data_IF_351418821377
#
_entry.id   IF_351418821377
#
_cell.length_a   1.000
_cell.length_b   1.000
_cell.length_c   1.000
_cell.angle_alpha   90.00
_cell.angle_beta   90.00
_cell.angle_gamma   90.00
#
_symmetry.space_group_name_H-M   'P 1'
#
loop_
_entity.id
_entity.type
_entity.pdbx_description
1 polymer ?
#
# COMPACT_ATOMS: atom_id res chain seq x y z
N UNK A 1 -20.42 11.17 -21.64
CA UNK A 1 -20.12 12.36 -21.25
C UNK A 1 -20.05 13.66 -22.68
N UNK A 2 -18.69 12.94 -23.28
CA UNK A 2 -18.19 13.72 -24.98
C UNK A 2 -19.41 13.95 -26.02
N UNK A 3 -20.44 12.98 -26.19
CA UNK A 3 -21.48 13.22 -27.19
C UNK A 3 -22.47 13.70 -26.63
N UNK A 4 -23.10 14.34 -25.04
CA UNK A 4 -23.68 15.16 -24.88
C UNK A 4 -25.33 14.19 -24.57
N UNK A 5 -24.83 13.11 -24.16
CA UNK A 5 -26.09 12.07 -24.12
C UNK A 5 -26.19 11.01 -22.54
N UNK A 6 -25.38 11.77 -21.59
CA UNK A 6 -25.15 11.50 -20.89
C UNK A 6 -26.61 11.30 -19.80
N UNK A 7 -27.04 10.44 -18.90
CA UNK A 7 -27.79 10.69 -18.11
C UNK A 7 -27.24 11.95 -16.99
N UNK A 8 -28.64 12.50 -16.82
CA UNK A 8 -28.73 13.54 -15.37
C UNK A 8 -28.15 14.61 -15.90
N UNK A 9 -27.76 15.23 -17.51
CA UNK A 9 -27.21 15.88 -18.14
C UNK A 9 -25.68 15.96 -18.10
N UNK A 10 -25.03 15.23 -17.25
CA UNK A 10 -23.38 15.23 -17.22
C UNK A 10 -22.56 15.63 -17.92
N UNK A 11 -21.85 15.83 -18.07
CA UNK A 11 -21.12 17.13 -19.12
C UNK A 11 -19.34 16.52 -18.91
N UNK A 12 -18.53 16.03 -19.64
CA UNK A 12 -17.37 16.13 -19.81
C UNK A 12 -16.36 17.65 -18.83
N UNK A 13 -16.04 17.59 -17.93
CA UNK A 13 -15.79 18.87 -17.49
C UNK A 13 -14.64 18.58 -15.81
N UNK A 14 -13.96 19.66 -16.58
CA UNK A 14 -12.42 19.95 -16.41
C UNK A 14 -11.97 20.33 -15.07
N UNK A 15 -12.84 21.10 -14.45
CA UNK A 15 -12.99 21.24 -12.96
C UNK A 15 -12.94 20.50 -12.85
N UNK A 16 -12.76 19.60 -12.16
CA UNK A 16 -12.82 18.26 -11.32
C UNK A 16 -11.55 18.13 -10.98
N UNK A 17 -10.80 18.13 -11.45
CA UNK A 17 -9.15 18.64 -11.32
C UNK A 17 -8.26 20.09 -10.94
N UNK A 18 -9.49 20.59 -10.52
CA UNK A 18 -9.71 21.84 -9.40
C UNK A 18 -9.69 21.83 -8.11
N UNK A 19 -9.55 22.47 -7.18
CA UNK A 19 -9.66 22.42 -5.74
C UNK A 19 -10.49 23.56 -5.82
N UNK A 20 -11.92 23.10 -5.10
CA UNK A 20 -12.94 23.87 -4.53
C UNK A 20 -12.68 24.82 -3.69
N UNK A 21 -12.56 26.35 -3.97
CA UNK A 21 -13.14 27.66 -3.54
C UNK A 21 -12.91 26.98 -1.83
N UNK A 22 -12.16 27.48 -1.24
CA UNK A 22 -12.58 27.62 0.35
C UNK A 22 -12.65 26.03 1.16
N UNK A 23 -11.52 24.92 0.26
CA UNK A 23 -11.31 23.85 0.79
C UNK A 23 -10.04 23.79 1.29
N UNK A 24 -10.06 23.34 2.86
CA UNK A 24 -8.59 23.48 3.15
C UNK A 24 -7.60 22.54 2.70
N UNK A 25 -6.34 22.99 3.12
CA UNK A 25 -5.25 22.04 2.56
C UNK A 25 -5.04 20.28 3.13
N UNK A 26 -5.41 20.95 4.55
CA UNK A 26 -5.55 19.94 5.41
C UNK A 26 -6.19 18.62 5.20
N UNK A 27 -7.43 19.38 4.54
CA UNK A 27 -8.52 17.88 4.14
C UNK A 27 -7.86 16.80 3.12
N UNK A 28 -7.12 17.71 1.72
CA UNK A 28 -6.26 16.68 1.02
C UNK A 28 -5.63 15.91 1.22
N UNK A 29 -5.27 16.34 3.07
CA UNK A 29 -4.20 15.09 3.23
C UNK A 29 -4.80 14.07 4.14
N UNK A 30 -5.88 13.80 4.35
CA UNK A 30 -6.69 13.05 4.91
C UNK A 30 -7.40 11.91 3.63
N UNK A 31 -7.41 12.37 2.32
CA UNK A 31 -7.74 11.77 1.33
C UNK A 31 -6.39 11.10 0.89
N UNK A 32 -5.16 11.44 1.29
CA UNK A 32 -3.72 11.16 0.79
C UNK A 32 -3.32 9.78 1.13
N UNK A 33 -4.43 9.37 2.23
CA UNK A 33 -3.86 7.68 3.05
C UNK A 33 -4.81 6.92 2.15
N UNK A 34 -6.05 7.39 1.45
CA UNK A 34 -6.57 6.59 0.59
C UNK A 34 -5.96 6.51 -0.96
N UNK A 35 -5.09 7.22 -1.39
CA UNK A 35 -3.94 7.50 -2.40
C UNK A 35 -3.20 6.01 -1.97
N UNK A 36 -2.32 6.65 -1.26
CA UNK A 36 -1.12 5.37 -0.18
C UNK A 36 -2.01 4.02 -0.45
N UNK A 37 -3.17 3.93 0.23
CA UNK A 37 -4.01 2.71 0.06
C UNK A 37 -3.96 1.70 -1.44
N UNK A 38 -4.57 2.58 -1.85
CA UNK A 38 -4.65 2.48 -3.79
C UNK A 38 -3.31 2.00 -4.37
N UNK A 39 -2.10 2.44 -4.16
CA UNK A 39 -0.93 2.05 -4.18
C UNK A 39 0.04 0.86 -3.72
N UNK A 40 -0.58 0.22 -2.27
CA UNK A 40 0.48 -0.55 -1.72
C UNK A 40 -0.23 -1.78 -2.52
N UNK A 41 1.20 -2.66 -2.08
CA UNK A 41 1.34 -3.45 -3.04
C UNK A 41 2.13 -3.15 -4.28
N UNK A 42 2.81 -2.06 -4.56
CA UNK A 42 3.66 -1.94 -5.87
C UNK A 42 5.22 -2.15 -5.33
N UNK A 43 5.69 -2.11 -4.35
CA UNK A 43 6.73 -2.66 -3.70
C UNK A 43 6.61 -4.56 -3.31
N UNK A 44 6.02 -4.83 -3.64
CA UNK A 44 5.42 -6.18 -4.12
C UNK A 44 6.61 -6.72 -4.71
N UNK A 45 6.90 -6.26 -5.62
CA UNK A 45 7.92 -6.59 -6.98
C UNK A 45 9.64 -7.05 -5.97
N UNK A 46 9.41 -6.34 -5.49
CA UNK A 46 11.11 -6.29 -4.42
C UNK A 46 10.94 -7.60 -3.75
N UNK A 47 9.93 -8.75 -3.43
CA UNK A 47 9.94 -9.76 -2.73
C UNK A 47 10.13 -10.40 -3.59
N UNK A 48 10.10 -10.49 -4.88
CA UNK A 48 10.30 -11.15 -6.02
C UNK A 48 12.05 -11.16 -6.64
N UNK A 49 12.59 -10.18 -5.99
CA UNK A 49 14.00 -10.13 -6.61
C UNK A 49 14.86 -11.14 -6.86
N UNK A 50 15.09 -12.18 -5.68
CA UNK A 50 15.64 -13.64 -5.86
C UNK A 50 15.00 -14.53 -6.89
N UNK A 51 14.15 -14.44 -7.31
CA UNK A 51 13.10 -14.83 -8.37
C UNK A 51 13.61 -14.18 -10.01
N UNK A 52 13.96 -13.57 -9.82
CA UNK A 52 14.33 -12.31 -11.27
C UNK A 52 15.85 -12.79 -11.71
N UNK A 53 15.68 -12.72 -13.54
CA UNK A 53 17.05 -12.62 -14.40
C UNK A 53 18.04 -11.78 -13.74
N UNK A 54 17.15 -10.33 -13.55
CA UNK A 54 18.29 -9.23 -13.55
C UNK A 54 18.01 -8.40 -12.14
N UNK A 55 17.68 -8.83 -11.09
CA UNK A 55 17.00 -7.98 -9.88
C UNK A 55 17.56 -6.21 -9.97
N UNK A 56 18.71 -5.86 -10.14
CA UNK A 56 19.25 -4.43 -9.75
C UNK A 56 18.61 -3.63 -11.19
N UNK A 57 18.14 -4.36 -11.97
CA UNK A 57 17.14 -3.62 -12.97
C UNK A 57 16.03 -3.43 -13.28
N UNK A 58 15.02 -4.81 -13.02
CA UNK A 58 14.28 -5.03 -13.44
C UNK A 58 13.18 -4.45 -12.58
N UNK A 59 13.41 -5.24 -11.20
CA UNK A 59 12.82 -4.95 -9.63
C UNK A 59 12.42 -3.47 -9.72
N UNK A 60 13.62 -2.29 -9.59
CA UNK A 60 13.61 -0.74 -9.55
C UNK A 60 12.53 -0.37 -10.85
N UNK A 61 12.47 -0.99 -12.10
CA UNK A 61 11.78 -0.46 -13.18
C UNK A 61 10.27 -0.80 -12.94
N UNK A 62 10.05 -1.87 -12.32
CA UNK A 62 8.78 -2.74 -11.87
C UNK A 62 8.08 -1.75 -10.83
N UNK A 63 8.63 -1.77 -9.78
CA UNK A 63 7.69 -0.51 -8.93
C UNK A 63 7.69 0.50 -9.34
N UNK A 64 9.06 1.39 -10.48
CA UNK A 64 8.73 2.83 -11.00
C UNK A 64 7.54 2.64 -12.08
N UNK A 65 7.65 1.59 -12.72
CA UNK A 65 6.09 1.57 -13.77
C UNK A 65 4.87 1.33 -13.37
N UNK A 66 4.83 0.86 -12.19
CA UNK A 66 3.72 0.67 -11.41
C UNK A 66 2.86 1.40 -10.92
N UNK A 67 4.17 2.73 -10.51
CA UNK A 67 3.43 3.54 -9.71
C UNK A 67 2.87 4.55 -10.79
N UNK A 68 4.18 5.05 -11.71
CA UNK A 68 3.72 5.87 -13.12
C UNK A 68 1.97 5.47 -13.11
N UNK A 69 2.21 4.47 -13.93
CA UNK A 69 0.93 3.61 -14.55
C UNK A 69 -0.18 3.80 -13.42
N UNK A 70 0.12 3.42 -12.30
CA UNK A 70 -0.97 3.23 -11.28
C UNK A 70 -1.46 4.80 -10.97
N UNK A 71 -0.54 6.04 -11.15
CA UNK A 71 -1.04 7.06 -10.48
C UNK A 71 -1.52 7.53 -11.87
N UNK A 72 -1.45 7.74 -13.21
CA UNK A 72 -2.12 7.95 -14.31
C UNK A 72 -3.58 7.36 -14.56
N UNK A 73 -3.25 5.83 -13.95
CA UNK A 73 -4.53 5.59 -14.12
C UNK A 73 -5.59 5.58 -13.55
N UNK A 74 -5.41 5.79 -11.99
CA UNK A 74 -5.91 6.24 -10.79
C UNK A 74 -6.58 7.39 -11.22
N UNK A 75 -5.84 8.60 -11.37
CA UNK A 75 -6.42 10.07 -11.48
C UNK A 75 -7.39 9.88 -12.68
N UNK A 76 -6.74 8.98 -13.88
CA UNK A 76 -7.97 9.19 -15.12
C UNK A 76 -9.35 8.36 -14.73
N UNK A 77 -9.59 7.12 -13.90
CA UNK A 77 -10.15 6.85 -12.86
C UNK A 77 -11.61 7.61 -12.64
N UNK A 78 -11.04 7.86 -11.65
CA UNK A 78 -11.40 8.62 -10.64
C UNK A 78 -12.24 10.13 -11.45
N UNK A 79 -11.43 10.65 -11.81
CA UNK A 79 -11.64 12.05 -12.64
C UNK A 79 -13.16 11.30 -13.72
N UNK A 80 -13.33 10.25 -14.30
CA UNK A 80 -14.60 9.71 -15.33
C UNK A 80 -15.64 9.62 -14.16
N UNK A 81 -15.14 8.31 -12.87
CA UNK A 81 -16.03 8.48 -11.74
C UNK A 81 -16.68 9.79 -11.90
N UNK A 82 -16.00 10.71 -11.07
CA UNK A 82 -16.39 12.04 -10.39
C UNK A 82 -17.11 12.73 -11.80
N UNK A 83 -17.02 12.74 -12.98
CA UNK A 83 -17.43 13.56 -14.00
C UNK A 83 -18.96 12.65 -14.32
N UNK A 84 -19.08 11.46 -13.76
CA UNK A 84 -20.22 10.68 -14.29
C UNK A 84 -21.08 10.67 -13.32
N UNK A 85 -21.19 10.72 -11.81
CA UNK A 85 -21.89 11.22 -10.64
C UNK A 85 -22.22 12.66 -10.96
N UNK A 86 -21.31 13.43 -11.31
CA UNK A 86 -21.55 14.62 -10.95
C UNK A 86 -21.14 15.61 -10.27
N UNK A 87 -20.36 16.91 -9.88
CA UNK A 87 -19.37 17.42 -9.09
C UNK A 87 -20.61 18.33 -8.57
N UNK A 88 -21.60 18.52 -8.32
CA UNK A 88 -22.89 18.86 -7.32
C UNK A 88 -22.91 18.34 -6.12
N UNK A 89 -23.71 18.69 -5.18
CA UNK A 89 -23.88 18.09 -4.35
C UNK A 89 -24.36 16.81 -3.98
N UNK A 90 -25.49 16.78 -5.42
CA UNK A 90 -26.39 15.73 -5.62
C UNK A 90 -25.37 14.46 -5.86
N UNK A 91 -24.93 15.09 -6.87
CA UNK A 91 -23.42 13.71 -7.27
C UNK A 91 -22.46 13.01 -6.84
N UNK A 92 -21.75 14.32 -5.29
CA UNK A 92 -21.06 13.92 -4.25
C UNK A 92 -21.92 12.75 -3.53
N UNK A 93 -23.13 13.30 -3.15
CA UNK A 93 -23.81 12.15 -2.15
C UNK A 93 -24.41 10.88 -2.77
N UNK A 94 -24.85 10.62 -4.60
CA UNK A 94 -24.61 9.10 -5.05
C UNK A 94 -22.99 8.74 -5.02
N UNK A 95 -22.39 9.65 -5.24
CA UNK A 95 -20.72 9.06 -5.46
C UNK A 95 -20.26 8.47 -4.13
N UNK A 96 -20.83 8.87 -3.46
CA UNK A 96 -20.20 8.38 -1.67
C UNK A 96 -20.95 7.43 -0.92
N UNK A 97 -22.44 7.39 -1.39
CA UNK A 97 -23.13 6.29 -1.30
C UNK A 97 -23.13 5.17 -2.32
N UNK A 98 -22.55 4.91 -2.75
CA UNK A 98 -22.63 3.92 -3.74
C UNK A 98 -21.73 2.47 -3.42
N UNK A 99 -21.90 2.05 -3.40
CA UNK A 99 -21.13 0.47 -3.54
C UNK A 99 -20.02 -0.75 -4.05
N UNK A 100 -20.39 0.12 -5.91
CA UNK A 100 -20.15 -0.06 -7.11
C UNK A 100 -20.16 1.10 -7.67
N UNK A 101 -19.00 2.02 -7.70
CA UNK A 101 -19.08 3.45 -8.39
C UNK A 101 -19.01 2.69 -9.81
N UNK A 102 -18.21 2.52 -10.05
CA UNK A 102 -17.89 1.98 -11.99
C UNK A 102 -19.06 0.83 -12.06
N UNK A 103 -19.48 0.18 -11.54
CA UNK A 103 -21.30 -0.59 -11.58
C UNK A 103 -22.02 0.26 -11.70
N UNK A 104 -22.28 0.88 -11.17
CA UNK A 104 -23.13 2.33 -11.18
C UNK A 104 -23.34 2.86 -11.83
N UNK A 105 -22.30 3.69 -12.28
CA UNK A 105 -22.20 4.14 -13.99
C UNK A 105 -22.36 2.96 -15.02
N UNK A 106 -21.99 2.44 -15.08
CA UNK A 106 -22.47 0.98 -16.60
C UNK A 106 -23.77 0.89 -15.80
N UNK A 107 -24.13 0.60 -15.17
CA UNK A 107 -25.69 0.51 -15.25
C UNK A 107 -26.44 1.77 -15.56
N UNK A 108 -26.11 3.12 -15.35
CA UNK A 108 -26.71 4.00 -15.14
C UNK A 108 -26.55 4.80 -17.09
N UNK A 109 -24.97 4.41 -17.69
CA UNK A 109 -24.98 4.77 -18.73
C UNK A 109 -25.12 3.74 -19.95
N UNK A 110 -24.93 2.28 -19.67
CA UNK A 110 -25.24 1.07 -20.69
C UNK A 110 -26.01 0.58 -20.45
N UNK A 111 -26.03 0.14 -19.38
CA UNK A 111 -27.48 -0.87 -19.10
C UNK A 111 -27.20 -2.09 -17.57
N UNK A 112 -28.08 -2.53 -16.75
CA UNK A 112 -27.73 -3.23 -16.05
C UNK A 112 -26.92 -4.50 -16.04
N UNK A 113 -26.81 -5.42 -17.05
CA UNK A 113 -25.89 -6.01 -17.59
C UNK A 113 -24.46 -6.11 -17.69
N UNK A 114 -24.07 -4.17 -17.77
CA UNK A 114 -22.53 -4.09 -17.20
C UNK A 114 -22.28 -3.59 -16.07
N UNK A 115 -23.43 -3.09 -15.15
CA UNK A 115 -22.77 -2.65 -14.39
C UNK A 115 -22.70 -4.33 -13.14
N UNK A 116 -23.51 -5.25 -13.33
CA UNK A 116 -23.20 -6.95 -12.90
C UNK A 116 -22.29 -7.38 -13.08
N UNK A 117 -21.57 -7.26 -15.06
CA UNK A 117 -20.22 -7.73 -15.06
C UNK A 117 -19.26 -7.22 -14.33
N UNK A 118 -19.41 -5.23 -14.38
CA UNK A 118 -18.15 -4.66 -13.72
C UNK A 118 -18.29 -5.25 -12.44
N UNK A 119 -19.48 -5.14 -11.70
CA UNK A 119 -19.14 -5.62 -9.81
C UNK A 119 -18.59 -7.03 -10.05
N UNK A 120 -19.28 -8.06 -10.83
CA UNK A 120 -18.37 -9.10 -10.49
C UNK A 120 -16.82 -9.18 -11.34
N UNK A 121 -16.68 -8.36 -12.12
CA UNK A 121 -15.27 -8.26 -12.50
C UNK A 121 -14.15 -8.01 -10.84
N UNK A 122 -14.73 -6.55 -10.39
CA UNK A 122 -14.69 -6.30 -9.48
C UNK A 122 -14.40 -7.24 -8.13
N UNK A 123 -15.40 -8.14 -7.96
CA UNK A 123 -14.93 -9.01 -6.89
C UNK A 123 -14.20 -10.31 -7.03
N UNK A 124 -13.68 -10.39 -8.43
CA UNK A 124 -13.02 -11.20 -8.65
C UNK A 124 -11.08 -10.71 -8.49
N UNK A 125 -11.56 -9.51 -8.91
CA UNK A 125 -10.10 -8.68 -8.59
C UNK A 125 -9.87 -8.61 -7.17
N UNK A 126 -10.41 -8.34 -6.26
CA UNK A 126 -10.22 -8.11 -5.30
C UNK A 126 -9.84 -9.40 -4.46
N UNK A 127 -10.95 -10.69 -4.90
CA UNK A 127 -10.03 -11.93 -4.21
C UNK A 127 -8.30 -12.25 -4.69
N UNK A 128 -8.36 -12.07 -6.10
CA UNK A 128 -6.87 -11.88 -6.64
C UNK A 128 -6.03 -10.91 -5.82
N UNK A 129 -6.50 -10.30 -5.58
CA UNK A 129 -5.56 -9.37 -4.63
C UNK A 129 -5.63 -9.83 -3.35
N UNK A 130 -6.26 -10.11 -2.65
CA UNK A 130 -6.63 -11.12 -1.14
C UNK A 130 -5.31 -12.33 -1.41
N UNK A 131 -5.60 -12.73 -2.42
CA UNK A 131 -4.68 -14.47 -2.46
C UNK A 131 -3.24 -13.73 -2.58
N UNK A 132 -2.98 -12.52 -3.86
CA UNK A 132 -1.43 -12.07 -3.63
C UNK A 132 -0.89 -11.51 -2.79
N UNK A 133 -1.63 -10.63 -1.89
CA UNK A 133 -1.44 -10.28 -0.56
C UNK A 133 -0.80 -11.37 0.82
N UNK A 134 -1.64 -12.59 0.69
CA UNK A 134 -1.53 -13.82 1.72
C UNK A 134 -0.28 -13.78 0.58
N UNK A 135 0.03 -14.67 -0.28
CA UNK A 135 1.47 -14.62 -0.85
C UNK A 135 2.48 -13.96 -0.10
N UNK A 136 2.35 -13.13 -0.57
CA UNK A 136 3.34 -11.65 0.05
C UNK A 136 3.94 -11.60 1.60
N UNK A 137 2.80 -11.53 1.85
CA UNK A 137 2.94 -11.75 4.04
C UNK A 137 3.45 -13.12 4.61
N UNK A 138 3.18 -14.15 3.41
CA UNK A 138 3.43 -15.46 4.15
C UNK A 138 4.74 -15.39 3.53
N UNK A 139 5.53 -15.21 2.47
CA UNK A 139 6.68 -15.23 2.41
C UNK A 139 7.40 -14.14 2.99
N UNK A 140 7.35 -12.77 3.69
CA UNK A 140 8.04 -12.43 4.64
C UNK A 140 8.22 -13.10 5.91
N UNK A 141 6.91 -13.66 5.91
CA UNK A 141 6.82 -14.38 7.56
C UNK A 141 7.79 -15.29 7.45
N UNK A 142 8.24 -15.87 6.13
CA UNK A 142 8.75 -17.36 6.29
C UNK A 142 10.24 -16.48 5.80
N UNK A 143 10.52 -15.51 5.42
CA UNK A 143 11.69 -14.96 5.45
C UNK A 143 12.29 -14.55 6.97
N UNK A 144 11.68 -13.66 7.61
CA UNK A 144 11.82 -13.74 9.26
C UNK A 144 12.15 -14.48 9.92
N UNK A 145 11.80 -15.51 9.42
CA UNK A 145 11.51 -17.20 10.70
C UNK A 145 12.97 -17.91 10.48
N UNK A 146 13.45 -17.64 8.60
CA UNK A 146 14.69 -18.17 8.18
C UNK A 146 15.90 -17.44 8.66
N UNK A 147 15.61 -15.93 8.49
CA UNK A 147 16.23 -15.18 9.37
C UNK A 147 17.02 -15.01 10.79
N UNK A 148 15.78 -15.88 11.36
CA UNK A 148 15.58 -15.88 13.19
C UNK A 148 15.11 -14.57 13.82
N UNK A 149 14.55 -13.83 13.23
CA UNK A 149 13.61 -13.43 13.46
C UNK A 149 12.62 -14.12 14.07
N UNK A 150 11.60 -14.59 13.86
CA UNK A 150 10.85 -15.46 13.88
C UNK A 150 10.67 -17.27 14.66
N UNK A 151 9.91 -18.08 14.90
CA UNK A 151 9.90 -19.44 15.12
C UNK A 151 10.36 -20.12 14.14
N UNK A 152 10.93 -20.78 13.96
CA UNK A 152 11.81 -22.02 13.38
C UNK A 152 10.80 -22.33 12.52
N UNK A 153 9.86 -22.93 12.64
CA UNK A 153 8.58 -23.93 12.24
C UNK A 153 8.04 -23.06 11.01
N UNK A 154 8.19 -21.62 11.18
CA UNK A 154 7.46 -20.84 9.63
C UNK A 154 8.35 -20.75 8.86
N UNK A 155 9.93 -21.01 8.78
CA UNK A 155 10.84 -21.17 8.39
C UNK A 155 11.14 -22.58 7.22
N UNK A 156 10.17 -23.75 7.55
CA UNK A 156 9.70 -24.97 6.69
C UNK A 156 9.37 -24.92 5.51
N UNK A 157 9.41 -25.35 4.69
CA UNK A 157 9.24 -25.73 3.21
C UNK A 157 8.47 -26.98 3.04
N UNK A 158 7.21 -27.02 2.33
CA UNK A 158 6.52 -28.43 2.20
C UNK A 158 7.63 -29.15 1.26
N UNK A 159 8.10 -30.09 1.30
CA UNK A 159 8.61 -31.23 0.46
C UNK A 159 8.68 -31.56 -0.96
N UNK A 160 7.47 -31.44 -1.02
CA UNK A 160 6.22 -31.61 -2.47
C UNK A 160 5.42 -30.47 -3.48
N UNK A 161 5.56 -29.32 -2.39
CA UNK A 161 4.71 -28.06 -3.16
C UNK A 161 5.90 -27.16 -3.31
N UNK A 162 7.09 -26.98 -2.44
CA UNK A 162 8.13 -25.69 -2.56
C UNK A 162 7.93 -24.76 -1.42
N UNK A 163 6.58 -24.90 -1.03
CA UNK A 163 5.75 -23.69 -0.27
C UNK A 163 5.92 -23.57 1.61
N UNK A 164 5.97 -22.70 1.57
CA UNK A 164 5.87 -22.28 3.45
C UNK A 164 4.19 -22.22 3.66
N UNK A 165 3.90 -23.78 3.32
CA UNK A 165 2.79 -24.29 4.20
C UNK A 165 2.56 -23.23 5.49
N UNK A 166 3.43 -23.75 6.74
CA UNK A 166 2.85 -22.80 8.17
C UNK A 166 2.62 -21.97 7.74
N UNK A 167 3.92 -20.80 7.20
CA UNK A 167 3.61 -19.75 7.42
C UNK A 167 2.12 -18.72 6.26
N UNK A 168 1.89 -19.71 5.36
CA UNK A 168 0.92 -19.42 4.72
C UNK A 168 -0.66 -19.58 5.81
N UNK A 169 -0.60 -20.58 6.05
CA UNK A 169 -1.56 -21.07 7.24
C UNK A 169 -1.68 -20.02 8.25
N UNK A 170 -0.67 -19.33 8.58
CA UNK A 170 -0.86 -18.42 9.58
C UNK A 170 -1.07 -17.16 9.19
N UNK A 171 -0.53 -16.56 8.09
CA UNK A 171 -1.29 -15.82 7.58
C UNK A 171 -2.94 -15.79 7.25
N UNK A 172 -3.45 -16.55 6.43
CA UNK A 172 -4.43 -16.95 6.14
C UNK A 172 -5.49 -16.91 7.65
N UNK A 173 -4.93 -17.60 8.87
CA UNK A 173 -5.94 -17.80 10.43
C UNK A 173 -6.02 -16.34 10.83
N UNK A 174 -4.42 -15.55 10.72
CA UNK A 174 -5.03 -14.18 10.99
C UNK A 174 -5.45 -13.22 10.46
N UNK A 175 -5.67 -13.55 8.57
CA UNK A 175 -6.36 -12.72 8.19
C UNK A 175 -8.11 -12.55 8.37
N UNK A 176 -8.63 -14.24 8.57
CA UNK A 176 -9.49 -14.80 9.16
C UNK A 176 -10.35 -14.22 10.34
N UNK A 177 -9.27 -14.33 11.56
CA UNK A 177 -9.44 -13.87 12.64
C UNK A 177 -9.74 -12.11 12.56
N UNK A 178 -9.01 -11.83 12.25
CA UNK A 178 -9.22 -10.29 12.12
C UNK A 178 -10.60 -9.78 11.61
N UNK A 179 -11.01 -10.36 10.61
CA UNK A 179 -12.54 -10.46 9.76
C UNK A 179 -13.54 -10.41 10.99
N UNK A 180 -13.26 -11.78 11.35
CA UNK A 180 -14.22 -12.11 12.38
C UNK A 180 -14.61 -11.21 13.75
N UNK A 181 -13.72 -11.05 14.27
CA UNK A 181 -13.84 -9.63 15.41
C UNK A 181 -14.28 -8.78 14.86
N UNK A 182 -13.73 -8.44 13.42
CA UNK A 182 -14.18 -6.98 13.00
C UNK A 182 -15.76 -7.02 12.74
N UNK A 183 -15.66 -8.45 12.27
CA UNK A 183 -17.75 -8.55 12.31
C UNK A 183 -18.35 -8.59 13.52
N UNK A 184 -17.87 -9.60 14.04
CA UNK A 184 -18.55 -10.49 15.51
C UNK A 184 -18.71 -9.17 16.79
N UNK A 185 -17.38 -8.43 16.91
CA UNK A 185 -17.39 -7.40 18.18
C UNK A 185 -17.97 -6.09 17.10
N UNK A 186 -17.64 -5.17 16.31
CA UNK A 186 -17.85 -4.38 16.05
C UNK A 186 -19.12 -4.04 14.88
N UNK A 187 -19.43 -5.13 14.34
CA UNK A 187 -20.72 -5.35 13.36
C UNK A 187 -20.07 -4.58 12.17
N UNK A 188 -18.69 -5.01 11.96
CA UNK A 188 -18.42 -4.31 10.77
C UNK A 188 -19.05 -4.98 9.33
N UNK A 189 -19.35 -4.27 8.44
CA UNK A 189 -20.10 -4.72 7.08
C UNK A 189 -18.49 -4.66 5.88
N UNK A 190 -18.23 -5.75 5.52
CA UNK A 190 -17.44 -5.91 4.45
C UNK A 190 -16.49 -5.16 3.83
N UNK A 191 -17.37 -3.50 3.61
CA UNK A 191 -16.47 -2.52 3.35
C UNK A 191 -15.87 -1.57 4.19
N UNK A 192 -16.70 -1.81 5.37
CA UNK A 192 -15.62 -0.95 6.63
C UNK A 192 -14.37 -1.64 6.84
N UNK A 193 -14.55 -3.85 7.34
CA UNK A 193 -13.23 -3.91 7.20
C UNK A 193 -12.56 -3.95 6.15
N UNK A 194 -12.80 -3.54 4.77
CA UNK A 194 -11.69 -3.48 3.80
C UNK A 194 -10.90 -2.06 4.43
N UNK A 195 -11.78 -0.81 4.35
CA UNK A 195 -11.38 0.65 4.69
C UNK A 195 -10.89 0.54 6.39
N UNK A 196 -10.78 -0.12 7.22
CA UNK A 196 -10.24 -0.21 8.74
C UNK A 196 -8.61 -0.93 8.62
N UNK A 197 -8.90 -2.45 7.90
CA UNK A 197 -7.93 -2.97 7.75
C UNK A 197 -6.89 -2.23 6.65
N UNK A 198 -7.40 -1.87 5.69
CA UNK A 198 -6.91 -1.00 4.72
C UNK A 198 -6.19 0.18 5.42
N UNK A 199 -6.13 0.63 6.16
CA UNK A 199 -6.56 2.09 6.68
C UNK A 199 -4.78 1.87 7.62
N UNK A 200 -5.33 1.05 8.96
CA UNK A 200 -4.39 0.71 9.67
C UNK A 200 -3.08 -0.02 9.12
N UNK A 201 -3.47 -0.87 7.67
CA UNK A 201 -2.36 -1.53 7.52
C UNK A 201 -1.30 0.07 6.48
N UNK A 202 -2.08 0.44 5.62
CA UNK A 202 -1.55 1.78 5.33
C UNK A 202 -0.51 2.65 6.31
N UNK A 203 -0.87 3.11 7.23
CA UNK A 203 -0.42 3.93 8.68
C UNK A 203 1.10 3.20 8.97
N UNK A 204 0.94 2.07 9.52
CA UNK A 204 1.82 1.18 9.39
C UNK A 204 2.98 1.17 8.36
N UNK A 205 2.38 0.96 7.13
CA UNK A 205 3.28 1.31 6.09
C UNK A 205 4.01 2.70 5.58
N UNK A 206 2.99 3.61 5.97
CA UNK A 206 3.77 4.55 5.75
C UNK A 206 5.10 5.12 7.04
N UNK A 207 5.08 4.48 8.08
CA UNK A 207 6.14 4.29 9.05
C UNK A 207 7.14 3.68 8.75
N UNK A 208 7.02 2.26 8.05
CA UNK A 208 8.09 1.75 7.09
C UNK A 208 8.89 2.44 6.10
N UNK A 209 7.88 3.47 5.21
CA UNK A 209 8.56 4.37 4.16
C UNK A 209 9.00 4.90 4.82
N UNK A 210 8.79 5.50 6.39
CA UNK A 210 9.72 7.03 6.28
C UNK A 210 11.02 6.32 6.95
N UNK A 211 11.13 5.19 7.58
CA UNK A 211 12.82 4.45 8.40
C UNK A 211 13.11 4.13 7.31
N UNK A 212 12.75 3.52 6.29
CA UNK A 212 13.51 3.24 4.57
C UNK A 212 14.07 4.35 3.93
N UNK A 213 13.46 5.43 3.82
CA UNK A 213 13.84 6.71 3.39
C UNK A 213 15.00 7.43 4.26
N UNK A 214 14.72 7.45 5.56
CA UNK A 214 16.12 7.75 6.83
C UNK A 214 16.93 6.46 6.11
N UNK A 215 16.79 5.36 6.50
CA UNK A 215 18.31 4.80 5.86
C UNK A 215 18.78 4.67 4.97
N UNK A 216 18.04 5.04 3.47
CA UNK A 216 18.08 5.33 2.41
C UNK A 216 18.94 6.60 2.30
N UNK A 217 18.87 7.74 2.53
CA UNK A 217 19.39 9.20 3.07
C UNK A 217 20.59 8.63 3.72
N UNK A 218 20.71 7.84 4.38
CA UNK A 218 21.81 7.77 5.81
C UNK A 218 22.52 7.53 4.55
N UNK A 219 22.29 6.16 3.87
CA UNK A 219 23.53 5.20 2.96
C UNK A 219 24.02 5.75 1.68
N UNK A 220 23.36 6.60 1.10
CA UNK A 220 23.17 7.43 -0.08
C UNK A 220 24.42 8.56 0.10
N UNK A 221 23.88 9.37 1.24
CA UNK A 221 24.41 10.75 1.11
C UNK A 221 25.44 10.69 2.04
N UNK A 222 25.31 10.03 3.51
CA UNK A 222 26.13 10.09 4.51
C UNK A 222 27.65 9.09 5.11
N UNK A 223 27.23 8.09 4.33
CA UNK A 223 27.91 6.60 4.95
C UNK A 223 28.85 6.46 3.79
N UNK A 224 29.82 7.34 3.45
CA UNK A 224 31.25 7.23 2.75
C UNK A 224 30.84 8.43 1.70
N UNK A 225 31.91 7.93 1.08
CA UNK A 225 31.81 8.96 -1.16
C UNK A 225 30.47 8.89 -0.97
N UNK A 226 29.61 10.49 -1.52
CA UNK A 226 28.47 10.53 -1.71
C UNK A 226 28.30 9.73 -3.14
N UNK A 227 27.15 8.91 -3.38
CA UNK A 227 26.57 7.87 -4.47
C UNK A 227 26.14 8.27 -5.46
N UNK A 228 25.52 9.36 -5.03
CA UNK A 228 24.01 10.21 -5.81
C UNK A 228 24.66 11.96 -5.90
N UNK A 229 24.23 12.43 -6.79
CA UNK A 229 23.90 13.67 -6.43
C UNK A 229 23.76 14.58 -5.70
N UNK A 230 24.40 15.45 -4.61
CA UNK A 230 24.08 15.98 -3.54
C UNK A 230 22.41 16.86 -3.39
N UNK A 231 21.94 17.18 -4.67
CA UNK A 231 20.83 17.88 -5.06
C UNK A 231 20.04 16.76 -5.25
N UNK A 232 20.04 15.61 -4.99
CA UNK A 232 18.68 14.27 -5.26
C UNK A 232 18.44 14.62 -3.59
N UNK A 233 19.06 14.92 -2.22
CA UNK A 233 18.80 14.71 -1.07
C UNK A 233 17.14 15.83 -1.65
N UNK A 234 16.84 16.63 -2.15
CA UNK A 234 15.68 17.02 -2.29
C UNK A 234 14.76 16.54 -2.45
N UNK A 235 14.31 15.22 -2.71
CA UNK A 235 13.66 14.10 -3.09
C UNK A 235 12.82 13.45 -1.75
N UNK A 236 14.06 12.33 -1.45
CA UNK A 236 13.67 11.97 0.13
C UNK A 236 13.32 12.92 1.31
N UNK A 237 13.71 13.85 1.12
CA UNK A 237 13.46 15.21 1.82
C UNK A 237 11.67 15.74 1.86
N UNK A 238 11.40 15.61 0.35
CA UNK A 238 10.24 16.20 0.07
C UNK A 238 8.92 14.69 0.42
N UNK A 239 9.51 13.74 0.42
CA UNK A 239 8.82 12.33 0.72
C UNK A 239 8.33 12.39 2.15
N UNK A 240 9.60 12.56 2.78
CA UNK A 240 9.70 12.69 4.32
C UNK A 240 8.65 13.71 4.78
N UNK A 241 8.62 14.62 4.29
CA UNK A 241 7.42 15.82 4.84
C UNK A 241 6.13 15.49 4.12
N UNK A 242 5.73 15.10 3.28
CA UNK A 242 4.55 14.37 2.60
C UNK A 242 3.74 13.31 4.11
N UNK A 243 4.66 12.25 3.88
CA UNK A 243 4.77 11.50 4.65
C UNK A 243 3.92 11.41 5.92
N UNK A 244 4.93 12.43 6.65
CA UNK A 244 5.26 13.07 8.01
C UNK A 244 3.95 13.64 8.40
N UNK A 245 3.52 14.45 7.11
CA UNK A 245 2.17 14.84 7.32
C UNK A 245 1.12 14.58 7.16
N UNK A 246 1.32 13.44 6.56
CA UNK A 246 -0.13 12.81 6.56
C UNK A 246 -0.35 11.54 7.50
N UNK A 247 1.03 11.57 7.80
CA UNK A 247 0.69 10.36 9.25
C UNK A 247 0.38 11.36 10.60
N UNK A 248 0.85 12.63 10.49
CA UNK A 248 0.61 13.54 11.53
C UNK A 248 -1.45 13.76 11.39
N UNK A 249 -1.80 14.65 10.02
CA UNK A 249 -3.23 14.35 9.68
C UNK A 249 -4.03 13.47 10.22
N UNK A 250 -3.72 12.23 10.09
CA UNK A 250 -4.64 11.35 10.56
C UNK A 250 -4.57 10.60 11.95
N UNK A 251 -3.85 11.40 12.80
CA UNK A 251 -3.87 11.06 14.22
C UNK A 251 -4.32 12.30 14.95
N UNK A 252 -3.73 13.72 14.20
CA UNK A 252 -4.26 15.23 14.86
C UNK A 252 -5.57 15.87 13.78
N UNK A 253 -6.24 16.29 14.10
CA UNK A 253 -6.86 15.92 15.62
C UNK A 253 -7.73 14.44 15.83
N UNK A 254 -7.56 14.03 16.87
CA UNK A 254 -7.41 12.17 17.09
C UNK A 254 -8.93 12.12 16.38
N UNK A 255 -8.90 11.11 16.00
CA UNK A 255 -10.24 10.46 15.16
C UNK A 255 -11.34 9.95 16.03
N UNK A 256 -12.37 9.78 15.48
CA UNK A 256 -13.55 9.62 16.70
C UNK A 256 -14.27 8.44 16.09
N UNK A 257 -15.09 7.51 16.91
CA UNK A 257 -15.66 6.14 16.58
C UNK A 257 -15.10 5.56 16.47
N UNK A 258 -15.08 4.94 15.21
CA UNK A 258 -13.89 3.05 15.00
C UNK A 258 -12.57 3.56 14.60
N UNK A 259 -12.34 4.26 13.69
CA UNK A 259 -11.34 5.24 13.53
C UNK A 259 -10.30 5.51 14.91
N UNK A 260 -10.99 5.76 16.00
CA UNK A 260 -9.97 5.80 17.21
C UNK A 260 -9.21 5.01 17.75
N UNK A 261 -9.31 3.60 17.25
CA UNK A 261 -8.56 2.47 17.38
C UNK A 261 -7.63 2.42 16.26
N UNK A 262 -7.15 3.26 15.25
CA UNK A 262 -6.69 3.18 14.22
C UNK A 262 -5.18 3.48 14.51
N UNK A 263 -4.56 4.60 15.05
CA UNK A 263 -3.53 4.95 15.77
C UNK A 263 -2.97 4.21 17.26
N UNK A 264 -3.99 3.99 18.17
CA UNK A 264 -3.84 2.57 19.14
C UNK A 264 -3.26 1.09 18.14
N UNK A 265 -3.64 1.00 17.37
CA UNK A 265 -3.72 -0.26 17.02
C UNK A 265 -2.05 -0.51 16.20
N UNK A 266 -1.60 0.92 15.29
CA UNK A 266 -0.06 1.54 15.10
C UNK A 266 0.44 1.44 15.85
N UNK A 267 0.04 1.81 17.27
CA UNK A 267 1.43 2.31 18.62
C UNK A 267 1.73 1.02 18.70
N UNK A 268 0.64 0.09 19.32
CA UNK A 268 1.02 -1.48 20.14
C UNK A 268 1.65 -2.19 18.88
N UNK A 269 1.56 -1.92 17.28
CA UNK A 269 2.18 -2.63 16.48
C UNK A 269 3.92 -2.38 16.48
N UNK A 270 4.26 -1.19 16.34
CA UNK A 270 5.43 -0.66 16.24
C UNK A 270 5.90 -0.99 17.81
N UNK A 271 5.79 -0.62 18.80
CA UNK A 271 5.77 -0.68 20.46
C UNK A 271 6.12 -2.57 20.39
N UNK A 272 5.59 -3.59 19.36
CA UNK A 272 5.84 -4.96 20.00
C UNK A 272 6.76 -5.05 19.14
N UNK A 273 7.44 -4.32 17.76
CA UNK A 273 8.24 -4.24 16.29
C UNK A 273 9.43 -4.25 17.53
N UNK A 274 9.55 -2.93 18.11
CA UNK A 274 10.09 -2.46 18.92
C UNK A 274 11.06 -3.31 19.94
N UNK A 275 10.12 -3.80 20.61
CA UNK A 275 10.29 -4.56 21.91
C UNK A 275 11.26 -6.37 21.08
N UNK A 276 10.55 -6.57 20.16
CA UNK A 276 11.58 -7.82 19.71
C UNK A 276 12.83 -7.27 18.96
N UNK A 277 12.94 -6.02 18.37
CA UNK A 277 14.45 -5.64 17.94
C UNK A 277 15.21 -5.76 18.96
N UNK A 278 14.79 -4.65 20.44
CA UNK A 278 15.73 -4.55 21.62
C UNK A 278 15.70 -5.81 22.48
N UNK A 279 15.32 -7.20 22.14
CA UNK A 279 15.18 -8.03 23.46
C UNK A 279 15.78 -8.90 22.43
N UNK A 280 16.39 -8.97 21.32
CA UNK A 280 17.32 -9.75 20.51
C UNK A 280 18.03 -8.93 18.94
N UNK A 281 19.17 -8.38 19.73
CA UNK A 281 20.05 -7.50 18.86
C UNK A 281 20.76 -8.06 18.29
N UNK A 282 21.07 -9.74 18.15
CA UNK A 282 21.78 -10.20 17.45
C UNK A 282 21.26 -10.28 15.85
N UNK A 283 19.87 -10.48 15.84
CA UNK A 283 18.76 -10.09 14.27
C UNK A 283 19.08 -9.01 13.90
N UNK A 284 18.91 -8.06 14.18
CA UNK A 284 19.32 -6.40 13.46
C UNK A 284 20.61 -6.42 12.84
N UNK A 285 21.56 -7.04 13.67
CA UNK A 285 23.02 -7.30 13.38
C UNK A 285 22.95 -8.43 12.02
N UNK A 286 22.23 -9.59 12.15
CA UNK A 286 22.33 -10.55 11.19
C UNK A 286 21.73 -10.22 9.64
N UNK A 287 20.88 -9.21 9.80
CA UNK A 287 19.98 -8.80 8.75
C UNK A 287 21.14 -7.89 7.81
N UNK A 288 21.71 -6.69 8.76
CA UNK A 288 22.39 -6.12 8.49
C UNK A 288 23.55 -6.70 7.80
N UNK A 289 24.19 -7.37 8.25
CA UNK A 289 25.14 -8.22 7.88
C UNK A 289 24.93 -9.03 6.64
N UNK A 290 23.82 -9.62 6.22
CA UNK A 290 23.30 -10.23 4.79
C UNK A 290 23.08 -9.01 3.87
N UNK A 291 22.54 -7.73 4.11
CA UNK A 291 22.33 -7.13 3.60
C UNK A 291 23.33 -6.68 3.00
N UNK A 292 24.70 -6.38 3.20
CA UNK A 292 25.52 -5.77 3.20
C UNK A 292 26.68 -6.45 2.19
N UNK A 293 26.63 -7.66 2.68
CA UNK A 293 26.83 -8.90 2.15
C UNK A 293 26.30 -9.34 0.67
N UNK A 294 24.64 -9.16 0.23
CA UNK A 294 24.35 -9.30 -1.00
C UNK A 294 24.43 -8.15 -1.75
N UNK A 295 24.52 -7.24 -1.29
CA UNK A 295 24.42 -5.74 -2.05
C UNK A 295 25.93 -5.77 -2.52
N UNK A 296 27.12 -6.37 -2.07
CA UNK A 296 27.92 -6.03 -3.12
C UNK A 296 29.10 -4.67 -2.27
N UNK A 297 28.48 -4.52 -1.03
CA UNK A 297 28.50 -2.93 -0.22
C UNK A 297 29.92 -3.53 0.27
N UNK A 298 30.55 -4.19 0.51
CA UNK A 298 31.96 -4.79 1.23
C UNK A 298 33.37 -4.50 0.00
N UNK A 299 33.82 -3.91 0.13
CA UNK A 299 35.01 -2.59 -0.80
C UNK A 299 35.84 -3.97 -1.54
N UNK A 300 35.21 -5.41 -2.37
CA UNK A 300 35.91 -5.42 -2.78
C UNK A 300 36.15 -5.13 -4.46
N UNK A 301 37.21 -5.44 -5.62
CA UNK A 301 37.34 -4.42 -6.60
C UNK A 301 36.12 -5.13 -7.68
N UNK A 302 35.01 -4.42 -8.26
CA UNK A 302 34.51 -4.40 -9.37
C UNK A 302 35.20 -5.58 -10.48
N UNK A 303 35.62 -6.89 -10.18
CA UNK A 303 36.13 -7.58 -11.03
C UNK A 303 35.00 -7.47 -12.43
N UNK A 304 35.09 -6.89 -13.39
CA UNK A 304 34.85 -7.19 -14.97
C UNK A 304 35.13 -8.07 -15.31
N UNK A 305 33.75 -8.95 -15.32
CA UNK A 305 33.59 -10.53 -15.95
C UNK A 305 32.74 -10.13 -17.18
N UNK A 306 33.66 -10.34 -18.48
CA UNK A 306 33.32 -9.92 -19.58
C UNK A 306 31.70 -10.30 -20.05
#
# INVERSE_FOLDING_TARGET
>A
LLSGSAPDGHTFDLSVFTVPAGTEVSALFLGVVFGFLSFTGFEAAATLGEEARNPRRDVPRAILGTAVFGGVYFVFVTAIEVMGFGADEAGVAAFTSSGSLMGDLGTGYIGAWVGDLITLGAAVSAFGCALACAVGASRLLFALARDGVLAAPLAEVSPGRGTPVRATAVVVAAMALIALIDAAVFGAAPFDEFSWSGTIGTLILIVVYVLATIGAVRLLFFSGPPRVNRAEIAIPVLALLVLGYTLYRNVIPYPTGPAAWFPVVCLVWIGLSLVVVLARPSVPRRAGARLTADSGLTGGPIDARP
#
